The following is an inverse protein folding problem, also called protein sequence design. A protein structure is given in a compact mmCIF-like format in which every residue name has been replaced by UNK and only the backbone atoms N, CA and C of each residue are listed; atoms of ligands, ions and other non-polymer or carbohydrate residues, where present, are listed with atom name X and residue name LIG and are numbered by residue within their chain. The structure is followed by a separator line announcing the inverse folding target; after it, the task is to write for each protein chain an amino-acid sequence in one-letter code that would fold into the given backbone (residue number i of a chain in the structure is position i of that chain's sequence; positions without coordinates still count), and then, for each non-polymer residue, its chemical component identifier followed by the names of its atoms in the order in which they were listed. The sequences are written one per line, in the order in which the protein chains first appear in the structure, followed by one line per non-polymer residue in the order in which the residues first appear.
data_IF_510228017696
#
_entry.id   IF_510228017696
#
_cell.length_a   1.000
_cell.length_b   1.000
_cell.length_c   1.000
_cell.angle_alpha   90.00
_cell.angle_beta   90.00
_cell.angle_gamma   90.00
#
_symmetry.space_group_name_H-M   'P 1'
#
loop_
_entity.id
_entity.type
_entity.pdbx_description
1 polymer ?
#
# COMPACT_ATOMS: atom_id res chain seq x y z
N UNK A 1 2.78 0.84 -17.36
CA UNK A 1 2.35 1.60 -16.23
C UNK A 1 0.88 1.63 -15.80
N UNK A 2 0.33 2.31 -16.27
CA UNK A 2 -1.12 2.05 -16.31
C UNK A 2 -1.75 0.89 -15.94
N UNK A 3 -1.57 -0.14 -17.00
CA UNK A 3 -2.19 -1.58 -16.35
C UNK A 3 -1.61 -2.44 -15.45
N UNK A 4 -0.51 -2.40 -15.08
CA UNK A 4 -0.32 -3.15 -13.93
C UNK A 4 -0.04 -2.70 -12.33
N UNK A 5 -1.00 -1.21 -12.49
CA UNK A 5 -1.56 -1.10 -11.18
C UNK A 5 -2.81 -1.04 -11.19
N UNK A 6 -3.27 -0.97 -12.10
CA UNK A 6 -5.18 -1.82 -12.80
C UNK A 6 -5.13 -3.17 -11.86
N UNK A 7 -4.24 -3.92 -12.74
CA UNK A 7 -3.90 -5.27 -11.93
C UNK A 7 -3.58 -5.25 -10.77
N UNK A 8 -2.69 -4.74 -10.04
CA UNK A 8 -2.77 -3.92 -8.38
C UNK A 8 -3.92 -4.07 -7.49
N UNK A 9 -4.76 -2.96 -8.27
CA UNK A 9 -6.06 -2.83 -7.46
C UNK A 9 -7.16 -3.64 -7.73
N UNK A 10 -6.97 -4.61 -9.14
CA UNK A 10 -7.68 -6.06 -8.79
C UNK A 10 -7.25 -7.04 -7.87
N UNK A 11 -6.23 -7.06 -7.15
CA UNK A 11 -6.25 -7.97 -6.09
C UNK A 11 -6.21 -7.50 -4.92
N UNK A 12 -6.23 -5.87 -4.84
CA UNK A 12 -6.26 -5.32 -3.14
C UNK A 12 -7.69 -5.79 -2.95
N UNK A 13 -8.13 -6.42 -1.52
CA UNK A 13 -9.82 -6.42 -1.30
C UNK A 13 -10.33 -5.43 -1.13
N UNK A 14 -9.57 -3.93 -0.57
CA UNK A 14 -10.65 -3.02 -0.60
C UNK A 14 -11.12 -2.57 -2.08
N UNK A 15 -9.99 -2.88 -3.54
CA UNK A 15 -10.83 -2.03 -4.56
C UNK A 15 -10.96 -3.46 -5.57
N UNK A 16 -11.21 -4.47 -5.01
CA UNK A 16 -11.29 -6.00 -6.29
C UNK A 16 -12.73 -5.51 -7.11
N UNK A 17 -13.42 -5.06 -6.08
CA UNK A 17 -15.04 -4.90 -6.49
C UNK A 17 -15.27 -3.39 -7.44
N UNK A 18 -14.44 -2.60 -7.16
CA UNK A 18 -14.54 -1.37 -8.47
C UNK A 18 -14.61 -1.86 -10.09
N UNK A 19 -15.40 -1.18 -10.51
CA UNK A 19 -15.33 -1.19 -12.04
C UNK A 19 -14.15 -0.96 -12.56
N UNK A 20 -14.13 -1.39 -13.72
CA UNK A 20 -13.40 -1.08 -14.53
C UNK A 20 -12.51 0.14 -15.06
N UNK A 21 -13.51 1.33 -15.20
CA UNK A 21 -13.56 2.59 -15.04
C UNK A 21 -13.01 3.41 -14.03
N UNK A 22 -13.42 2.96 -12.66
CA UNK A 22 -13.00 3.09 -11.32
C UNK A 22 -11.59 2.89 -11.04
N UNK A 23 -11.17 1.68 -11.16
CA UNK A 23 -9.29 1.46 -11.17
C UNK A 23 -9.08 2.17 -12.15
N UNK A 24 -9.22 2.42 -13.10
CA UNK A 24 -8.38 3.17 -14.61
C UNK A 24 -8.60 4.85 -13.42
N UNK A 25 -9.14 5.27 -13.34
CA UNK A 25 -9.33 6.65 -12.40
C UNK A 25 -8.37 6.43 -11.54
N UNK A 26 -8.24 5.65 -10.54
CA UNK A 26 -7.51 5.46 -9.26
C UNK A 26 -6.17 5.14 -9.98
N UNK A 27 -5.84 4.36 -10.73
CA UNK A 27 -4.61 4.07 -11.25
C UNK A 27 -3.85 5.46 -11.90
N UNK A 28 -4.75 6.02 -12.00
CA UNK A 28 -3.95 7.46 -12.74
C UNK A 28 -4.04 8.49 -11.51
N UNK A 29 -4.16 8.67 -10.68
CA UNK A 29 -4.03 8.80 -9.02
C UNK A 29 -2.75 8.56 -8.12
N UNK A 30 -2.47 7.24 -8.41
CA UNK A 30 -1.37 6.65 -7.65
C UNK A 30 -0.37 7.11 -8.13
N UNK A 31 0.72 7.97 -7.35
CA UNK A 31 1.78 7.97 -7.47
C UNK A 31 3.07 7.05 -6.71
N UNK A 32 3.94 6.70 -7.33
CA UNK A 32 4.83 6.07 -7.73
C UNK A 32 6.18 6.17 -6.20
N UNK A 33 6.40 5.77 -4.92
CA UNK A 33 6.68 5.86 -4.05
C UNK A 33 7.95 4.80 -3.89
N UNK A 34 8.98 5.55 -3.52
CA UNK A 34 10.43 4.49 -3.12
C UNK A 34 11.10 4.30 -1.68
N UNK A 35 11.24 3.80 -0.56
CA UNK A 35 11.41 3.86 0.28
C UNK A 35 12.83 2.77 0.64
N UNK A 36 13.60 3.01 1.07
CA UNK A 36 14.85 2.55 1.43
C UNK A 36 14.39 1.72 2.77
N UNK A 37 15.75 0.84 3.40
CA UNK A 37 16.00 0.20 4.38
C UNK A 37 15.93 1.22 6.08
N UNK A 38 14.66 0.81 6.63
CA UNK A 38 14.73 1.57 7.93
C UNK A 38 14.41 2.72 7.48
N UNK A 39 13.73 3.45 6.89
CA UNK A 39 12.83 4.59 6.66
C UNK A 39 11.07 4.27 7.15
N UNK A 40 10.95 5.14 7.73
CA UNK A 40 9.79 4.93 8.40
C UNK A 40 8.53 5.82 7.88
N UNK A 41 7.73 4.70 7.19
CA UNK A 41 6.63 4.87 6.15
C UNK A 41 5.89 5.62 6.48
N UNK A 42 4.81 5.88 8.02
CA UNK A 42 3.58 5.89 8.93
C UNK A 42 4.40 6.06 10.11
N UNK A 43 3.89 6.74 10.93
CA UNK A 43 3.71 7.17 12.09
C UNK A 43 2.65 6.56 13.35
N UNK A 44 2.46 5.63 13.99
CA UNK A 44 1.35 5.51 14.50
C UNK A 44 0.75 6.77 15.20
N UNK A 45 -0.44 7.27 15.48
CA UNK A 45 -0.83 7.88 16.17
C UNK A 45 -0.96 9.85 15.10
N UNK A 46 -0.26 9.86 14.19
CA UNK A 46 0.25 10.94 13.50
C UNK A 46 -1.38 10.97 12.50
N UNK A 47 -1.87 12.36 13.35
CA UNK A 47 -3.33 12.96 12.53
C UNK A 47 -3.47 13.20 11.73
N UNK A 48 -2.03 13.84 11.37
CA UNK A 48 -1.82 14.20 9.74
C UNK A 48 -1.89 13.50 8.54
N UNK A 49 -1.41 12.37 8.72
CA UNK A 49 -1.31 11.30 8.17
C UNK A 49 -3.00 10.69 7.17
N UNK A 50 -3.40 10.77 6.02
CA UNK A 50 -4.14 10.52 5.37
C UNK A 50 -4.27 9.93 4.28
N UNK A 51 -2.97 9.18 3.65
CA UNK A 51 -2.35 8.91 2.45
C UNK A 51 -2.50 7.16 3.13
N UNK A 52 -2.72 6.12 1.82
CA UNK A 52 -2.87 4.62 1.50
C UNK A 52 -2.49 4.23 0.47
N UNK A 53 -1.07 3.39 1.07
CA UNK A 53 0.14 2.79 0.65
C UNK A 53 -0.28 1.39 0.14
N UNK A 54 0.36 1.18 -1.30
CA UNK A 54 0.24 -0.35 -1.93
C UNK A 54 1.47 -1.06 -1.70
N UNK A 55 1.52 -2.20 -1.74
CA UNK A 55 3.10 -2.55 -1.58
C UNK A 55 3.12 -3.17 -3.39
N UNK A 56 3.53 -2.45 -4.02
CA UNK A 56 3.90 -3.06 -5.16
C UNK A 56 4.94 -4.16 -5.05
N UNK A 57 6.03 -3.57 -4.30
CA UNK A 57 7.30 -4.44 -3.86
C UNK A 57 8.24 -4.51 -2.84
N UNK A 58 8.91 -5.76 -2.69
CA UNK A 58 9.65 -5.41 -0.83
C UNK A 58 8.51 -6.05 0.18
N UNK A 59 8.97 -5.65 1.38
CA UNK A 59 8.49 -5.45 2.68
C UNK A 59 8.71 -5.08 3.84
N UNK A 60 7.35 -4.58 4.65
CA UNK A 60 7.60 -3.55 5.42
C UNK A 60 7.55 -4.14 7.14
N UNK A 61 7.73 -3.65 7.50
CA UNK A 61 7.79 -3.92 9.80
C UNK A 61 6.49 -2.94 9.89
N UNK A 62 5.79 -3.63 10.48
CA UNK A 62 4.15 -2.77 11.19
C UNK A 62 4.48 -3.01 12.62
N UNK A 63 4.81 -1.78 13.32
CA UNK A 63 4.79 -1.79 14.92
C UNK A 63 3.82 -1.76 15.27
N UNK A 64 3.26 -2.51 16.27
CA UNK A 64 2.08 -1.77 17.50
C UNK A 64 2.59 -1.48 18.47
N UNK A 65 2.88 -0.09 18.68
CA UNK A 65 3.41 0.36 19.77
C UNK A 65 2.89 0.26 21.13
N UNK A 66 1.80 0.03 21.35
CA UNK A 66 0.92 -0.42 22.59
C UNK A 66 1.18 -1.79 23.08
N UNK A 67 0.96 -3.05 22.03
CA UNK A 67 1.08 -3.86 22.27
C UNK A 67 2.58 -4.62 22.28
N UNK A 68 3.92 -3.75 21.45
CA UNK A 68 5.14 -4.16 21.57
C UNK A 68 5.71 -5.16 20.46
N UNK A 69 4.42 -5.46 19.67
CA UNK A 69 4.57 -6.60 18.47
C UNK A 69 4.93 -6.13 17.11
N UNK A 70 5.51 -7.08 16.82
CA UNK A 70 6.05 -6.20 15.30
C UNK A 70 5.27 -7.50 13.84
N UNK A 71 4.79 -7.08 13.38
CA UNK A 71 4.12 -7.93 12.37
C UNK A 71 5.34 -7.60 10.90
N UNK A 72 5.68 -8.96 10.15
CA UNK A 72 6.20 -8.19 8.67
C UNK A 72 5.31 -8.13 7.68
N UNK A 73 5.15 -7.42 6.88
CA UNK A 73 4.00 -7.30 6.14
C UNK A 73 4.62 -7.33 4.78
N UNK A 74 4.44 -8.04 3.58
CA UNK A 74 4.93 -8.02 2.48
C UNK A 74 4.15 -8.38 1.09
N UNK A 75 4.23 -8.26 -0.22
CA UNK A 75 3.50 -8.58 -0.87
C UNK A 75 3.44 -10.01 -1.10
N UNK A 76 2.09 -10.38 -0.95
CA UNK A 76 1.61 -11.84 -1.21
C UNK A 76 1.62 -12.29 -2.68
N UNK A 77 3.05 -12.21 -3.43
CA UNK A 77 2.61 -12.25 -5.31
C UNK A 77 4.12 -13.52 -5.49
N UNK A 78 3.49 -14.40 -4.87
CA UNK A 78 4.33 -15.44 -6.44
C UNK A 78 3.22 -15.90 -7.91
#
# INVERSE_FOLDING_TARGET
MEQSLVMLLRRVIPFRFLALEQKQALARRLEKMTFHSGQIIIHQDDPQDRAVYLIESGSVDVCDNRRGTMVRVSTIYS
#
